data_IF_624305115975
#
_entry.id   IF_624305115975
#
_cell.length_a   1.000
_cell.length_b   1.000
_cell.length_c   1.000
_cell.angle_alpha   90.00
_cell.angle_beta   90.00
_cell.angle_gamma   90.00
#
_symmetry.space_group_name_H-M   'P 1'
#
loop_
_entity.id
_entity.type
_entity.pdbx_description
1 polymer ?
#
# COMPACT_ATOMS: atom_id res chain seq x y z
N UNK A 1 -3.17 8.27 14.20
CA UNK A 1 -1.39 8.87 14.86
C UNK A 1 -1.09 7.01 14.05
N UNK A 2 0.35 7.50 13.93
CA UNK A 2 1.49 6.54 13.44
C UNK A 2 1.49 5.49 14.06
N UNK A 3 1.73 5.91 15.13
CA UNK A 3 1.74 4.85 16.58
C UNK A 3 0.64 3.81 16.33
N UNK A 4 -0.79 4.09 15.77
CA UNK A 4 -1.78 2.73 15.62
C UNK A 4 -0.98 1.88 14.88
N UNK A 5 -0.23 2.42 13.51
CA UNK A 5 -0.21 1.11 12.40
C UNK A 5 1.54 0.59 12.78
N UNK A 6 2.04 1.05 13.57
CA UNK A 6 2.92 0.41 14.07
C UNK A 6 2.81 -0.11 15.46
N UNK A 7 1.71 -0.27 16.20
CA UNK A 7 1.00 -1.63 17.03
C UNK A 7 0.91 -2.41 16.40
N UNK A 8 0.28 -2.25 14.96
CA UNK A 8 -0.28 -3.23 14.31
C UNK A 8 0.82 -4.39 13.85
N UNK A 9 1.90 -3.55 13.05
CA UNK A 9 2.80 -4.28 12.28
C UNK A 9 3.54 -4.73 13.19
N UNK A 10 3.87 -4.04 14.50
CA UNK A 10 4.33 -4.67 15.50
C UNK A 10 4.15 -6.34 16.10
N UNK A 11 2.90 -6.06 16.46
CA UNK A 11 1.93 -7.22 16.80
C UNK A 11 2.07 -8.14 15.50
N UNK A 12 2.71 -8.53 14.38
CA UNK A 12 2.50 -9.06 13.39
C UNK A 12 1.16 -9.12 12.08
N UNK A 13 0.36 -8.39 12.38
CA UNK A 13 -0.90 -8.11 11.40
C UNK A 13 -0.12 -7.48 10.13
N UNK A 14 -0.89 -8.12 9.13
CA UNK A 14 -0.47 -7.59 7.85
C UNK A 14 -1.12 -7.15 7.26
N UNK A 15 -2.98 -7.35 7.37
CA UNK A 15 -3.86 -6.62 6.99
C UNK A 15 -4.85 -6.01 8.14
N UNK A 16 -5.56 -5.21 8.01
CA UNK A 16 -6.95 -4.77 8.12
C UNK A 16 -7.93 -4.18 7.41
N UNK A 17 -9.27 -5.00 7.94
CA UNK A 17 -10.62 -5.23 6.96
C UNK A 17 -11.53 -3.90 7.45
N UNK A 18 -11.90 -3.42 7.11
CA UNK A 18 -12.89 -2.58 6.80
C UNK A 18 -13.87 -1.66 6.13
N UNK A 19 -14.85 -1.52 6.17
CA UNK A 19 -15.95 -0.42 5.46
C UNK A 19 -14.71 1.01 4.50
N UNK A 20 -14.35 1.43 5.64
CA UNK A 20 -13.66 2.69 5.35
C UNK A 20 -12.40 2.92 6.55
N UNK A 21 -11.69 3.67 6.18
CA UNK A 21 -10.62 3.98 6.54
C UNK A 21 -10.36 5.71 6.94
N UNK A 22 -9.53 6.63 7.46
CA UNK A 22 -8.94 7.52 7.61
C UNK A 22 -7.68 7.69 6.60
N UNK A 23 -7.77 8.14 6.11
CA UNK A 23 -6.50 8.49 4.90
C UNK A 23 -5.13 8.36 5.06
N UNK A 24 -5.01 9.31 6.59
CA UNK A 24 -4.16 9.19 7.25
C UNK A 24 -3.30 7.61 7.41
N UNK A 25 -4.47 6.89 8.15
CA UNK A 25 -4.24 6.06 8.49
C UNK A 25 -3.43 4.82 7.38
N UNK A 26 -4.31 5.05 5.95
CA UNK A 26 -4.48 4.37 5.21
C UNK A 26 -2.68 4.28 4.36
N UNK A 27 -2.16 5.96 4.35
CA UNK A 27 -0.90 6.03 3.90
C UNK A 27 -0.32 5.28 4.74
N UNK A 28 -0.10 5.79 5.88
CA UNK A 28 0.96 5.03 6.98
C UNK A 28 0.64 3.76 7.21
N UNK A 29 -0.28 3.00 6.93
CA UNK A 29 -0.50 1.30 6.65
C UNK A 29 0.40 1.05 5.69
N UNK A 30 0.44 1.59 4.72
CA UNK A 30 0.88 1.20 3.21
C UNK A 30 2.11 1.34 3.29
N UNK A 31 2.90 2.69 3.78
CA UNK A 31 4.43 3.27 4.09
C UNK A 31 4.98 1.57 5.02
N UNK A 32 3.89 1.34 5.58
CA UNK A 32 4.66 0.24 6.87
C UNK A 32 4.39 -1.31 6.48
N UNK A 33 4.23 -1.48 5.18
CA UNK A 33 3.65 -2.43 4.72
C UNK A 33 2.11 -3.71 4.97
N UNK A 34 1.15 -2.82 5.80
CA UNK A 34 0.28 -2.54 6.64
C UNK A 34 -0.87 -2.62 5.50
N UNK A 35 -1.63 -3.36 5.04
CA UNK A 35 -2.66 -3.47 3.89
C UNK A 35 -4.24 -2.75 4.67
N UNK A 36 -4.70 -1.70 4.35
CA UNK A 36 -5.79 -1.44 5.19
C UNK A 36 -6.59 -1.80 3.46
N UNK A 37 -7.47 -2.99 3.60
CA UNK A 37 -8.14 -3.84 2.90
C UNK A 37 -10.01 -2.82 3.38
N UNK A 38 -10.06 -2.51 1.81
CA UNK A 38 -11.77 -1.46 1.94
C UNK A 38 -12.49 -2.84 1.34
N UNK A 39 -13.81 -2.73 2.19
CA UNK A 39 -14.31 -3.60 1.56
C UNK A 39 -16.03 -2.66 1.35
N UNK A 40 -16.80 -2.96 0.70
CA UNK A 40 -18.32 -2.60 0.69
C UNK A 40 -19.25 -3.02 1.80
N UNK A 41 -20.18 -2.01 2.89
CA UNK A 41 -20.62 -2.67 3.97
C UNK A 41 -21.41 -3.76 3.65
N UNK A 42 -21.69 -4.33 2.45
CA UNK A 42 -22.13 -5.82 2.19
C UNK A 42 -21.34 -6.84 2.46
N UNK A 43 -20.56 -6.55 1.69
CA UNK A 43 -19.24 -7.82 1.77
C UNK A 43 -18.25 -7.99 3.49
N UNK A 44 -18.47 -6.71 3.90
CA UNK A 44 -17.81 -6.54 5.18
C UNK A 44 -18.69 -7.32 6.50
N UNK A 45 -20.18 -6.99 6.08
CA UNK A 45 -21.15 -8.15 6.57
C UNK A 45 -21.11 -9.52 6.60
N UNK A 46 -20.73 -9.84 5.91
CA UNK A 46 -20.97 -11.19 4.60
C UNK A 46 -19.49 -11.97 5.59
N UNK A 47 -18.14 -11.11 5.73
CA UNK A 47 -17.29 -11.28 6.26
C UNK A 47 -17.29 -11.75 7.71
N UNK A 48 -17.82 -10.55 8.17
CA UNK A 48 -17.95 -10.91 9.82
C UNK A 48 -19.17 -12.10 9.93
N UNK A 49 -19.86 -12.11 9.75
CA UNK A 49 -20.90 -13.24 9.73
C UNK A 49 -20.02 -14.93 9.73
N UNK A 50 -19.33 -14.75 8.62
CA UNK A 50 -18.44 -15.78 7.89
C UNK A 50 -17.38 -16.42 9.29
N UNK A 51 -17.28 -15.14 9.82
CA UNK A 51 -15.76 -15.40 10.48
C UNK A 51 -16.35 -15.28 12.13
N UNK A 52 -17.67 -15.35 12.10
CA UNK A 52 -18.61 -15.56 13.43
C UNK A 52 -18.84 -16.88 13.94
N UNK A 53 -18.94 -17.50 12.39
CA UNK A 53 -19.63 -18.84 12.55
C UNK A 53 -18.52 -19.78 12.94
N UNK A 54 -17.48 -19.43 12.37
CA UNK A 54 -16.29 -20.15 12.32
C UNK A 54 -14.99 -19.31 13.02
N UNK A 55 -14.37 -19.51 14.16
CA UNK A 55 -13.14 -18.70 14.25
C UNK A 55 -12.03 -19.32 13.96
N UNK A 56 -11.00 -18.95 13.55
CA UNK A 56 -10.12 -19.88 12.72
C UNK A 56 -10.14 -20.86 11.01
N UNK A 57 -11.47 -19.91 10.33
CA UNK A 57 -11.36 -20.51 8.50
C UNK A 57 -10.06 -19.52 8.16
N UNK A 58 -9.44 -20.23 7.20
CA UNK A 58 -8.07 -20.53 6.55
C UNK A 58 -8.56 -18.75 5.51
N UNK A 59 -7.23 -17.79 5.74
CA UNK A 59 -7.75 -16.44 4.80
C UNK A 59 -6.80 -16.32 4.16
N UNK A 60 -6.72 -15.72 2.62
CA UNK A 60 -5.89 -15.42 2.25
C UNK A 60 -6.41 -14.45 1.40
N UNK A 61 -5.21 -12.92 1.32
CA UNK A 61 -5.25 -12.21 0.57
C UNK A 61 -4.29 -12.71 -0.43
N UNK A 62 -4.48 -12.44 -2.18
CA UNK A 62 -4.11 -11.46 -3.17
C UNK A 62 -4.23 -10.47 -3.69
N UNK A 63 -3.04 -9.81 -3.93
CA UNK A 63 -2.48 -8.29 -4.12
C UNK A 63 -2.65 -8.27 -5.58
N UNK A 64 -2.01 -9.56 -6.73
CA UNK A 64 -1.83 -9.56 -7.73
C UNK A 64 -3.59 -9.68 -8.59
N UNK A 65 -4.14 -10.22 -7.66
CA UNK A 65 -6.13 -10.70 -8.34
C UNK A 65 -6.98 -9.84 -7.52
N UNK A 66 -6.59 -8.85 -6.46
CA UNK A 66 -7.18 -8.35 -5.25
C UNK A 66 -8.13 -8.55 -5.17
N UNK A 67 -7.77 -10.47 -4.56
CA UNK A 67 -8.90 -11.33 -4.27
C UNK A 67 -8.52 -11.59 -2.58
N UNK A 68 -10.14 -11.66 -1.76
CA UNK A 68 -10.04 -12.09 -0.15
C UNK A 68 -10.60 -13.09 -0.41
N UNK A 69 -10.02 -14.40 0.06
CA UNK A 69 -10.60 -15.18 0.69
C UNK A 69 -10.76 -15.80 2.01
N UNK A 70 -12.02 -16.10 2.76
CA UNK A 70 -12.38 -16.63 4.13
C UNK A 70 -13.13 -17.74 3.97
N UNK A 71 -12.34 -19.44 4.29
CA UNK A 71 -13.41 -20.50 4.05
C UNK A 71 -13.95 -20.13 3.10
N UNK A 72 -14.84 -20.64 2.91
CA UNK A 72 -16.09 -20.27 1.16
C UNK A 72 -16.19 -18.66 1.11
N UNK A 73 -15.93 -17.65 1.66
CA UNK A 73 -16.45 -16.43 0.99
C UNK A 73 -15.09 -15.64 0.29
N UNK A 74 -15.28 -15.77 -0.84
CA UNK A 74 -14.55 -14.64 -1.57
C UNK A 74 -15.29 -13.70 -1.69
N UNK A 75 -14.52 -12.89 -1.85
CA UNK A 75 -14.76 -11.18 -2.60
C UNK A 75 -13.58 -10.34 -3.66
N UNK A 76 -13.84 -9.50 -4.35
CA UNK A 76 -12.40 -8.80 -5.04
C UNK A 76 -12.84 -7.35 -4.23
N UNK A 77 -11.66 -7.25 -4.36
CA UNK A 77 -11.51 -5.70 -3.70
C UNK A 77 -10.92 -4.57 -4.48
N UNK A 78 -10.49 -3.71 -4.36
CA UNK A 78 -10.15 -2.48 -4.84
C UNK A 78 -9.11 -2.07 -4.05
N UNK A 79 -7.95 -1.79 -4.72
CA UNK A 79 -6.92 -1.13 -4.17
C UNK A 79 -6.13 0.03 -5.27
N UNK A 80 -5.35 0.95 -4.58
CA UNK A 80 -4.49 1.78 -5.91
C UNK A 80 -3.36 1.24 -6.24
N UNK A 81 -2.78 1.42 -7.47
CA UNK A 81 -1.86 0.17 -7.89
C UNK A 81 -0.45 0.96 -7.81
N UNK A 82 -0.42 2.03 -7.13
CA UNK A 82 0.82 2.57 -6.49
C UNK A 82 0.85 1.60 -4.96
N UNK A 83 -0.19 1.61 -4.52
CA UNK A 83 -0.44 1.26 -2.85
C UNK A 83 0.11 -0.31 -3.45
N UNK A 84 -1.01 -1.05 -3.90
CA UNK A 84 -0.63 -2.80 -4.44
C UNK A 84 1.19 -3.10 -4.65
N UNK A 85 1.66 -2.04 -5.45
CA UNK A 85 3.22 -2.06 -5.80
C UNK A 85 3.88 -2.18 -4.48
N UNK A 86 2.93 -1.07 -3.94
CA UNK A 86 4.44 -0.24 -2.73
C UNK A 86 4.40 -1.87 -1.88
N UNK A 87 3.18 -2.20 -1.37
CA UNK A 87 2.73 -3.69 -0.43
C UNK A 87 3.33 -5.18 -1.22
N UNK A 88 3.49 -5.57 -2.75
CA UNK A 88 4.13 -6.67 -3.28
C UNK A 88 5.52 -6.28 -3.07
N UNK A 89 5.78 -5.00 -3.41
CA UNK A 89 7.43 -5.01 -3.31
C UNK A 89 7.97 -4.73 -2.16
N UNK A 90 7.48 -4.64 -0.90
CA UNK A 90 7.89 -3.82 0.35
C UNK A 90 8.51 -2.70 0.53
N UNK A 91 8.42 -1.49 -0.97
CA UNK A 91 8.61 -0.57 -1.30
C UNK A 91 7.96 0.38 -0.46
N UNK A 92 8.81 1.76 -0.24
CA UNK A 92 8.25 3.41 0.83
C UNK A 92 8.19 3.97 -0.40
N UNK A 93 8.02 5.08 -0.05
CA UNK A 93 7.88 6.50 -0.94
C UNK A 93 9.15 6.52 -1.44
N UNK A 94 10.43 6.56 -0.72
CA UNK A 94 11.96 6.97 -1.24
C UNK A 94 12.12 5.71 -2.31
N UNK A 95 11.79 4.43 -2.59
CA UNK A 95 11.73 3.28 -3.32
C UNK A 95 11.17 3.59 -4.32
N UNK A 96 9.72 4.04 -4.50
CA UNK A 96 8.94 4.60 -5.36
C UNK A 96 9.97 5.51 -6.53
N UNK A 97 10.32 6.62 -5.16
CA UNK A 97 11.62 7.27 -6.43
C UNK A 97 12.25 7.45 -7.20
N UNK A 98 13.16 5.88 -5.95
CA UNK A 98 14.37 5.64 -6.86
C UNK A 98 14.13 4.90 -7.68
N UNK A 99 12.95 4.30 -8.63
CA UNK A 99 12.23 3.68 -9.87
C UNK A 99 12.57 5.03 -10.86
N UNK A 100 12.49 5.97 -10.82
CA UNK A 100 12.74 6.67 -12.01
C UNK A 100 14.14 7.41 -11.85
N UNK A 101 14.79 7.04 -10.94
CA UNK A 101 16.55 7.74 -10.97
C UNK A 101 16.92 7.80 -12.69
N UNK A 102 16.74 6.99 -13.09
CA UNK A 102 17.47 7.29 -14.92
C UNK A 102 16.69 8.77 -15.68
N UNK A 103 15.51 8.93 -15.39
CA UNK A 103 14.78 9.87 -15.77
C UNK A 103 15.18 10.90 -15.20
N UNK A 104 15.19 10.97 -13.45
CA UNK A 104 15.90 12.16 -12.91
C UNK A 104 17.30 12.88 -13.21
N UNK A 105 18.62 11.62 -13.12
CA UNK A 105 19.32 12.28 -14.09
C UNK A 105 19.48 13.03 -15.21
N UNK A 106 18.42 11.86 -16.55
CA UNK A 106 18.45 12.56 -17.52
C UNK A 106 17.69 13.54 -17.85
N UNK A 107 17.03 14.17 -16.90
CA UNK A 107 16.33 15.50 -16.54
C UNK A 107 17.50 16.71 -16.21
N UNK A 108 18.26 16.37 -15.04
CA UNK A 108 19.12 17.05 -14.49
C UNK A 108 20.22 17.62 -15.41
N UNK A 109 20.53 16.95 -16.20
CA UNK A 109 21.48 16.93 -17.44
C UNK A 109 20.88 17.90 -18.55
N UNK A 110 19.78 17.35 -18.70
CA UNK A 110 19.33 18.41 -20.01
C UNK A 110 18.87 19.80 -19.66
N UNK A 111 18.47 19.58 -18.26
CA UNK A 111 18.70 21.53 -17.13
C UNK A 111 19.93 22.20 -17.58
N UNK A 112 20.85 21.44 -16.64
CA UNK A 112 22.18 21.90 -16.69
C UNK A 112 22.71 22.26 -17.88
N UNK A 113 22.71 21.80 -19.52
CA UNK A 113 22.46 22.20 -20.68
C UNK A 113 21.97 23.65 -21.19
N UNK A 114 20.84 23.63 -20.62
CA UNK A 114 19.94 24.91 -21.21
C UNK A 114 19.72 26.01 -20.19
N UNK A 115 19.95 25.52 -18.78
CA UNK A 115 20.12 26.78 -17.41
C UNK A 115 21.66 26.90 -17.32
N UNK A 116 22.55 26.93 -17.91
CA UNK A 116 23.91 26.91 -16.85
C UNK A 116 23.99 27.85 -15.89
N UNK A 117 23.29 28.91 -16.07
CA UNK A 117 23.34 30.32 -15.03
C UNK A 117 22.60 29.76 -13.74
N UNK A 118 21.34 28.46 -13.76
CA UNK A 118 21.17 27.77 -12.51
C UNK A 118 21.76 26.88 -12.04
N UNK A 119 22.99 26.27 -12.92
CA UNK A 119 24.38 25.11 -12.40
C UNK A 119 25.48 26.03 -11.80
N UNK A 120 25.92 26.69 -11.28
CA UNK A 120 27.19 27.44 -11.65
C UNK A 120 28.69 26.71 -11.17
N UNK A 121 27.80 25.48 -10.25
CA UNK A 121 29.12 24.63 -10.36
C UNK A 121 28.86 23.19 -10.74
N UNK A 122 28.26 22.82 -12.39
CA UNK A 122 27.45 21.79 -13.06
C UNK A 122 26.88 20.93 -12.01
N UNK A 123 26.52 19.75 -12.92
CA UNK A 123 25.80 18.62 -11.69
C UNK A 123 26.82 17.88 -10.38
N UNK A 124 26.17 18.03 -9.94
CA UNK A 124 27.42 17.57 -8.61
C UNK A 124 26.83 16.65 -8.23
#
# INVERSE_FOLDING_TARGET
>A
REAAVYALVDAGFQAVIAPSFGDIFSSNAVNNGLLPLRLDEQDHAKLVVCHKAKSDLPTAIDLDTCQLRLGSFECVFTLDETWRLKLINGWDDIDMTQQHLSSIEGYIERACNITPWAWPNGVK
#
